data_IF_327254451828
#
_entry.id   IF_327254451828
#
_cell.length_a   1.000
_cell.length_b   1.000
_cell.length_c   1.000
_cell.angle_alpha   90.00
_cell.angle_beta   90.00
_cell.angle_gamma   90.00
#
_symmetry.space_group_name_H-M   'P 1'
#
loop_
_entity.id
_entity.type
_entity.pdbx_description
1 polymer ?
#
# COMPACT_ATOMS: atom_id res chain seq x y z
N UNK A 1 18.29 -15.60 -30.07
CA UNK A 1 18.97 -16.78 -28.66
C UNK A 1 18.44 -17.01 -28.14
N UNK A 2 18.31 -18.49 -27.87
CA UNK A 2 18.09 -19.40 -26.81
C UNK A 2 18.85 -19.01 -25.12
N UNK A 3 18.65 -19.26 -24.62
CA UNK A 3 19.26 -19.21 -23.20
C UNK A 3 19.57 -20.67 -22.96
N UNK A 4 20.44 -21.66 -22.95
CA UNK A 4 21.23 -22.65 -22.50
C UNK A 4 21.17 -22.39 -20.61
N UNK A 5 20.10 -22.66 -20.54
CA UNK A 5 20.47 -23.26 -18.65
C UNK A 5 21.20 -24.27 -18.40
N UNK A 6 21.81 -24.58 -17.42
CA UNK A 6 22.70 -25.49 -17.06
C UNK A 6 21.79 -26.16 -16.18
N UNK A 7 22.35 -27.72 -16.35
CA UNK A 7 21.67 -28.49 -15.30
C UNK A 7 21.38 -28.16 -13.71
N UNK A 8 22.13 -27.30 -13.23
CA UNK A 8 22.08 -26.75 -12.20
C UNK A 8 21.07 -25.58 -11.97
N UNK A 9 21.21 -24.77 -12.85
CA UNK A 9 20.22 -23.52 -12.45
C UNK A 9 18.62 -23.61 -12.76
N UNK A 10 18.36 -24.74 -13.70
CA UNK A 10 16.85 -25.30 -13.90
C UNK A 10 16.77 -25.92 -12.51
N UNK A 11 17.15 -26.84 -11.96
CA UNK A 11 17.02 -27.08 -10.64
C UNK A 11 16.95 -26.04 -9.84
N UNK A 12 17.32 -25.17 -9.71
CA UNK A 12 17.13 -24.29 -8.79
C UNK A 12 16.37 -22.97 -9.02
N UNK A 13 15.63 -22.88 -10.29
CA UNK A 13 15.01 -22.25 -10.54
C UNK A 13 13.44 -23.03 -10.60
N UNK A 14 13.07 -24.13 -10.63
CA UNK A 14 12.57 -25.56 -10.52
C UNK A 14 12.01 -25.78 -8.68
N UNK A 15 13.21 -25.43 -8.03
CA UNK A 15 13.12 -25.20 -6.51
C UNK A 15 12.70 -24.12 -6.23
N UNK A 16 12.66 -23.13 -6.57
CA UNK A 16 12.44 -21.59 -6.24
C UNK A 16 10.85 -21.45 -6.37
N UNK A 17 10.57 -22.30 -7.81
CA UNK A 17 9.05 -21.85 -8.70
C UNK A 17 8.44 -23.21 -7.51
N UNK A 18 8.78 -23.93 -7.04
CA UNK A 18 8.17 -25.13 -5.70
C UNK A 18 7.83 -25.07 -4.45
N UNK A 19 8.82 -24.10 -4.27
CA UNK A 19 8.74 -23.22 -3.07
C UNK A 19 7.52 -22.18 -2.61
N UNK A 20 7.55 -21.40 -4.16
CA UNK A 20 6.53 -20.22 -4.51
C UNK A 20 5.05 -20.97 -4.69
N UNK A 21 5.28 -22.14 -5.61
CA UNK A 21 3.95 -23.02 -5.30
C UNK A 21 3.19 -23.38 -4.10
N UNK A 22 4.10 -24.04 -2.62
CA UNK A 22 3.44 -24.08 -1.66
C UNK A 22 2.66 -22.83 -1.09
N UNK A 23 3.11 -21.56 -1.42
CA UNK A 23 2.15 -20.52 -1.45
C UNK A 23 0.67 -20.02 -1.78
N UNK A 24 0.19 -21.39 -3.26
CA UNK A 24 -0.63 -21.25 -3.51
C UNK A 24 -2.10 -21.29 -2.55
N UNK A 25 -2.12 -22.14 -1.47
CA UNK A 25 -3.20 -22.53 -0.84
C UNK A 25 -3.21 -21.34 0.44
N UNK A 26 -2.97 -20.34 0.87
CA UNK A 26 -2.88 -19.00 1.58
C UNK A 26 -3.80 -18.12 0.99
N UNK A 27 -5.27 -18.60 1.34
CA UNK A 27 -6.12 -17.35 1.12
C UNK A 27 -5.77 -16.32 1.97
N UNK A 28 -5.04 -15.51 1.69
CA UNK A 28 -4.57 -14.38 1.90
C UNK A 28 -5.81 -13.43 2.08
N UNK A 29 -6.40 -13.16 3.19
CA UNK A 29 -7.31 -12.00 3.47
C UNK A 29 -6.90 -10.86 3.25
N UNK A 30 -7.41 -9.75 2.68
CA UNK A 30 -6.94 -8.29 2.49
C UNK A 30 -8.03 -7.48 3.09
N UNK A 31 -7.18 -7.25 4.47
CA UNK A 31 -7.74 -6.26 5.75
C UNK A 31 -7.23 -5.04 5.27
N UNK A 32 -6.05 -4.52 5.02
CA UNK A 32 -5.43 -3.55 4.55
C UNK A 32 -5.40 -3.12 3.36
N UNK A 33 -4.18 -2.17 2.70
CA UNK A 33 -4.00 -1.64 1.20
C UNK A 33 -2.35 -2.02 1.26
N UNK A 34 -1.63 -2.10 2.14
CA UNK A 34 -0.55 -3.40 2.08
C UNK A 34 -0.22 -4.61 1.93
N UNK A 35 -1.42 -5.22 2.73
CA UNK A 35 -1.67 -6.67 2.21
C UNK A 35 -2.14 -6.76 0.88
N UNK A 36 -2.85 -5.97 0.48
CA UNK A 36 -3.37 -5.89 -0.85
C UNK A 36 -2.93 -5.38 -1.68
N UNK A 37 -1.64 -5.01 -1.99
CA UNK A 37 -0.40 -5.16 -2.79
C UNK A 37 0.50 -6.20 -2.76
N UNK A 38 0.48 -6.23 -1.54
CA UNK A 38 1.41 -7.57 -1.28
C UNK A 38 0.62 -9.20 -1.91
N UNK A 39 -1.04 -9.43 -1.96
CA UNK A 39 -1.96 -10.34 -2.80
C UNK A 39 -1.54 -9.71 -3.92
N UNK A 40 -1.79 -9.13 -4.56
CA UNK A 40 -1.68 -8.64 -6.21
C UNK A 40 -0.22 -9.42 -6.41
N UNK A 41 0.81 -8.16 -5.96
CA UNK A 41 2.05 -8.91 -6.20
C UNK A 41 2.60 -10.40 -6.51
N UNK A 42 2.10 -11.17 -5.56
CA UNK A 42 1.91 -12.85 -5.79
C UNK A 42 1.20 -13.13 -6.61
N UNK A 43 0.63 -12.93 -7.12
CA UNK A 43 -0.56 -13.10 -8.22
C UNK A 43 0.03 -12.79 -9.39
N UNK A 44 0.73 -11.59 -9.75
CA UNK A 44 1.08 -10.98 -11.00
C UNK A 44 2.52 -11.10 -11.19
N UNK A 45 3.04 -12.00 -9.95
CA UNK A 45 4.50 -12.66 -10.15
C UNK A 45 4.66 -13.89 -11.15
N UNK A 46 3.42 -14.65 -11.18
CA UNK A 46 3.35 -15.78 -11.29
C UNK A 46 2.72 -15.60 -12.97
N UNK A 47 2.06 -14.52 -13.36
CA UNK A 47 1.13 -14.17 -14.42
C UNK A 47 0.61 -12.80 -14.52
N UNK A 48 0.99 -12.59 -15.68
CA UNK A 48 0.30 -10.94 -15.88
C UNK A 48 -1.35 -11.30 -16.34
N UNK A 49 -1.88 -10.40 -14.97
CA UNK A 49 -3.75 -10.81 -15.60
C UNK A 49 -4.33 -9.25 -15.67
N UNK A 50 -5.76 -9.45 -16.41
CA UNK A 50 -6.03 -8.45 -16.51
C UNK A 50 -6.95 -7.93 -15.03
N UNK A 51 -7.43 -6.55 -15.47
CA UNK A 51 -8.65 -6.59 -14.11
C UNK A 51 -9.90 -7.48 -14.34
N UNK A 52 -10.48 -8.20 -14.84
CA UNK A 52 -11.46 -8.63 -14.97
C UNK A 52 -11.24 -10.21 -14.87
N UNK A 53 -9.73 -10.62 -14.75
CA UNK A 53 -9.55 -11.95 -14.27
C UNK A 53 -8.77 -11.85 -12.41
N UNK A 54 -8.84 -10.51 -12.35
CA UNK A 54 -8.18 -10.20 -10.77
C UNK A 54 -9.62 -10.06 -9.73
N UNK A 55 -10.42 -9.43 -10.64
CA UNK A 55 -11.44 -8.60 -9.62
C UNK A 55 -11.93 -10.00 -8.92
N UNK A 56 -12.81 -11.06 -9.55
CA UNK A 56 -13.42 -11.74 -8.83
C UNK A 56 -13.33 -12.44 -7.42
N UNK A 57 -11.56 -12.63 -7.19
CA UNK A 57 -10.92 -13.12 -6.20
C UNK A 57 -10.49 -12.35 -5.32
N UNK A 58 -10.49 -11.19 -5.74
CA UNK A 58 -10.29 -9.67 -4.79
C UNK A 58 -11.31 -9.81 -3.89
N UNK A 59 -12.55 -9.65 -4.57
CA UNK A 59 -13.69 -9.59 -3.63
C UNK A 59 -14.00 -10.86 -2.54
N UNK A 60 -13.30 -12.07 -3.17
CA UNK A 60 -13.26 -12.65 -2.17
C UNK A 60 -12.40 -12.35 -0.61
N UNK A 61 -11.39 -12.00 -1.45
CA UNK A 61 -9.95 -11.83 -0.55
C UNK A 61 -10.49 -10.74 0.58
N UNK A 62 -11.00 -9.64 0.02
CA UNK A 62 -11.56 -8.52 0.92
C UNK A 62 -12.42 -8.78 1.67
N UNK A 63 -12.40 -9.79 3.01
CA UNK A 63 -13.33 -9.96 3.44
C UNK A 63 -13.79 -8.69 4.55
N UNK A 64 -12.91 -7.91 4.93
CA UNK A 64 -12.99 -6.77 6.10
C UNK A 64 -11.85 -6.23 6.72
N UNK A 65 -12.54 -5.10 5.97
CA UNK A 65 -11.69 -3.93 6.55
C UNK A 65 -11.68 -3.01 7.51
N UNK A 66 -10.37 -2.55 7.99
CA UNK A 66 -10.25 -2.12 9.64
C UNK A 66 -11.59 -0.70 9.71
N UNK A 67 -12.15 -0.75 10.43
CA UNK A 67 -13.43 0.34 10.72
C UNK A 67 -12.11 1.70 11.12
N UNK A 68 -12.28 2.56 9.97
CA UNK A 68 -11.87 4.11 9.96
C UNK A 68 -10.84 3.97 8.76
N UNK A 69 -10.63 3.16 8.38
CA UNK A 69 -9.78 2.66 7.46
C UNK A 69 -9.98 2.73 5.72
N UNK A 70 -9.64 3.31 4.59
CA UNK A 70 -9.69 3.35 3.47
C UNK A 70 -8.91 2.23 3.06
N UNK A 71 -9.35 1.66 2.24
CA UNK A 71 -8.75 0.50 1.58
C UNK A 71 -9.37 1.47 -0.15
N UNK A 72 -8.08 1.62 -0.81
CA UNK A 72 -8.55 1.79 -2.23
C UNK A 72 -9.30 0.91 -3.18
N UNK A 73 -9.62 1.45 -4.21
CA UNK A 73 -10.42 0.13 -5.06
C UNK A 73 -9.47 -0.30 -6.09
N UNK A 74 -9.77 -1.67 -6.12
CA UNK A 74 -8.60 -2.70 -6.81
C UNK A 74 -7.92 -1.94 -8.26
N UNK A 75 -8.63 -0.78 -8.84
CA UNK A 75 -8.08 -0.66 -10.13
C UNK A 75 -7.08 0.47 -9.87
N UNK A 76 -7.59 1.17 -8.69
CA UNK A 76 -6.57 2.18 -8.29
C UNK A 76 -5.34 1.76 -7.38
N UNK A 77 -5.36 0.56 -6.67
CA UNK A 77 -4.20 -0.05 -5.99
C UNK A 77 -3.40 -0.50 -7.47
N UNK A 78 -3.93 -1.05 -8.62
CA UNK A 78 -3.36 -1.52 -9.62
C UNK A 78 -2.48 -0.28 -10.08
N UNK A 79 -3.44 0.37 -10.29
CA UNK A 79 -2.30 1.72 -11.11
C UNK A 79 -1.70 2.58 -10.80
N UNK A 80 -1.22 2.76 -8.93
CA UNK A 80 -0.38 3.18 -8.60
C UNK A 80 0.62 2.35 -8.31
N UNK A 81 0.42 1.22 -8.16
CA UNK A 81 1.80 0.29 -7.60
C UNK A 81 2.14 -0.70 -8.93
N UNK A 82 1.34 -0.74 -10.02
CA UNK A 82 1.56 -1.87 -11.17
C UNK A 82 1.96 -1.40 -12.51
N UNK A 83 2.75 -2.09 -13.58
CA UNK A 83 2.74 -1.80 -15.14
C UNK A 83 1.59 -2.11 -15.29
N UNK A 84 0.40 -1.37 -16.48
CA UNK A 84 -0.17 -2.10 -17.18
C UNK A 84 0.32 -1.96 -18.37
N UNK A 85 -0.01 -3.11 -19.21
CA UNK A 85 0.81 -3.90 -20.57
C UNK A 85 -0.12 -3.48 -21.79
N UNK A 86 0.38 -3.65 -22.75
CA UNK A 86 -0.35 -3.64 -24.22
C UNK A 86 -1.40 -4.46 -24.17
N UNK A 87 -2.85 -4.70 -24.12
CA UNK A 87 -3.58 -5.97 -24.06
C UNK A 87 -4.06 -5.93 -22.33
N UNK A 88 -4.37 -4.33 -22.23
CA UNK A 88 -4.62 -4.35 -20.28
C UNK A 88 -4.19 -5.29 -19.38
N UNK A 89 -3.33 -6.11 -19.70
CA UNK A 89 -2.83 -6.98 -18.04
C UNK A 89 -1.86 -6.17 -17.37
N UNK A 90 -2.19 -6.33 -15.90
CA UNK A 90 -0.80 -5.99 -15.53
C UNK A 90 -0.14 -7.00 -14.81
N UNK A 91 1.10 -6.07 -14.76
CA UNK A 91 2.31 -6.87 -14.10
C UNK A 91 2.95 -6.14 -13.27
N UNK A 92 3.82 -6.83 -12.18
CA UNK A 92 5.41 -6.56 -11.48
C UNK A 92 6.09 -5.03 -12.16
N UNK A 93 6.34 -4.17 -11.38
CA UNK A 93 7.37 -3.47 -12.26
C UNK A 93 9.17 -3.92 -12.20
N UNK A 94 9.80 -3.55 -12.94
CA UNK A 94 11.15 -4.18 -13.25
C UNK A 94 11.73 -3.12 -11.68
N UNK A 95 13.29 -2.80 -11.63
CA UNK A 95 13.75 -2.26 -10.59
C UNK A 95 13.29 -0.77 -10.85
N UNK A 96 14.09 -0.18 -11.82
CA UNK A 96 13.62 1.27 -12.34
C UNK A 96 12.09 1.64 -12.55
N UNK A 97 10.98 0.91 -12.87
CA UNK A 97 9.75 1.88 -13.30
C UNK A 97 9.55 0.93 -11.54
N UNK A 98 9.72 0.31 -10.36
CA UNK A 98 9.46 0.35 -8.87
C UNK A 98 9.97 1.84 -8.37
N UNK A 99 11.01 2.38 -8.47
CA UNK A 99 11.41 3.62 -7.90
C UNK A 99 10.97 5.02 -8.93
N UNK A 100 10.22 4.83 -10.15
CA UNK A 100 8.97 5.60 -10.73
C UNK A 100 8.32 5.51 -10.00
N UNK A 101 7.68 4.29 -10.04
CA UNK A 101 6.24 4.28 -9.05
C UNK A 101 5.86 4.74 -7.83
N UNK A 102 6.88 4.40 -6.71
CA UNK A 102 6.68 4.85 -5.79
C UNK A 102 7.18 6.32 -5.36
N UNK A 103 7.79 7.04 -6.25
CA UNK A 103 7.91 8.40 -6.42
C UNK A 103 6.26 9.10 -6.55
N UNK A 104 5.50 8.56 -8.14
CA UNK A 104 4.32 8.54 -8.37
C UNK A 104 3.44 8.63 -7.04
N UNK A 105 3.17 7.70 -6.71
CA UNK A 105 2.77 7.12 -5.73
C UNK A 105 2.54 7.81 -4.44
N UNK A 106 4.34 7.98 -3.99
CA UNK A 106 4.06 9.15 -2.33
C UNK A 106 3.55 10.51 -2.82
N UNK A 107 3.75 10.83 -4.05
CA UNK A 107 2.94 12.09 -4.67
C UNK A 107 1.26 12.04 -4.59
N UNK A 108 0.92 10.88 -4.51
CA UNK A 108 -0.44 10.60 -4.45
C UNK A 108 -0.96 10.60 -3.30
N UNK A 109 -0.23 9.93 -2.77
CA UNK A 109 -0.64 10.03 -0.99
C UNK A 109 -0.53 11.05 -0.36
N UNK A 110 0.60 11.81 -0.94
CA UNK A 110 0.57 13.55 0.02
C UNK A 110 -0.45 14.27 -0.72
N UNK A 111 -0.89 14.43 -1.72
CA UNK A 111 -2.04 14.82 -1.63
C UNK A 111 -3.57 14.73 -1.17
N UNK A 112 -3.75 13.10 -0.89
CA UNK A 112 -4.62 12.86 0.15
C UNK A 112 -3.92 12.77 1.40
N UNK A 113 -3.07 13.24 1.73
CA UNK A 113 -2.66 14.10 3.55
C UNK A 113 -2.53 15.47 2.97
N UNK A 114 -2.52 16.07 2.26
CA UNK A 114 -2.85 17.48 2.00
C UNK A 114 -4.67 17.84 2.13
N UNK A 115 -5.06 16.84 1.61
CA UNK A 115 -6.76 16.91 1.57
C UNK A 115 -7.25 16.87 3.40
N UNK A 116 -6.56 16.02 3.96
CA UNK A 116 -6.58 15.72 5.39
C UNK A 116 -6.77 17.13 5.99
N UNK A 117 -5.42 17.64 5.97
CA UNK A 117 -5.29 18.66 6.27
C UNK A 117 -6.13 20.31 6.35
N UNK A 118 -6.38 20.08 4.85
CA UNK A 118 -7.28 21.07 4.91
C UNK A 118 -8.91 20.76 5.47
N UNK A 119 -9.12 19.63 5.55
CA UNK A 119 -10.33 19.03 6.17
C UNK A 119 -10.24 19.48 7.90
N UNK A 120 -9.39 19.04 8.24
CA UNK A 120 -9.18 19.17 9.71
C UNK A 120 -9.68 20.94 10.39
N UNK A 121 -8.86 21.76 9.30
CA UNK A 121 -8.70 22.81 9.81
C UNK A 121 -10.30 23.85 9.77
N UNK A 122 -11.24 22.55 8.96
CA UNK A 122 -12.66 23.43 9.29
C UNK A 122 -13.09 23.21 10.74
N UNK A 123 -14.08 24.08 11.24
CA UNK A 123 -14.51 23.81 12.48
C UNK A 123 -15.31 22.91 12.77
N UNK A 124 -15.04 21.92 13.86
CA UNK A 124 -15.26 20.54 14.43
C UNK A 124 -14.71 19.38 13.16
N UNK A 125 -13.59 20.08 12.52
CA UNK A 125 -13.36 19.09 11.61
C UNK A 125 -12.92 18.03 11.89
N UNK A 126 -12.94 16.95 12.08
CA UNK A 126 -13.02 15.38 11.95
C UNK A 126 -12.94 14.57 10.75
N UNK A 127 -11.86 13.42 11.15
CA UNK A 127 -11.63 12.37 9.85
C UNK A 127 -12.14 11.51 10.44
N UNK A 128 -13.45 10.77 9.77
CA UNK A 128 -14.36 9.44 10.35
C UNK A 128 -13.45 8.22 9.64
N UNK A 129 -12.73 8.75 8.50
CA UNK A 129 -12.18 7.50 7.65
C UNK A 129 -11.10 7.89 6.96
N UNK A 130 -10.27 7.44 7.24
CA UNK A 130 -8.36 7.85 6.23
C UNK A 130 -7.84 6.62 5.75
N UNK A 131 -7.32 6.81 4.38
CA UNK A 131 -6.23 5.87 3.89
C UNK A 131 -5.31 5.79 4.66
N UNK A 132 -4.52 5.01 5.45
CA UNK A 132 -3.43 4.84 6.59
C UNK A 132 -2.37 5.17 5.50
N UNK A 133 -2.20 4.69 4.43
CA UNK A 133 -0.86 4.89 3.65
C UNK A 133 -0.52 6.02 3.37
N UNK A 134 -1.44 6.93 3.23
CA UNK A 134 -1.78 8.36 3.39
C UNK A 134 -1.52 9.32 4.37
N UNK A 135 -1.69 8.94 5.66
CA UNK A 135 -1.32 9.00 7.07
C UNK A 135 0.33 9.00 7.09
N UNK A 136 0.72 7.55 6.88
CA UNK A 136 2.14 6.98 7.21
C UNK A 136 3.26 8.34 6.11
N UNK A 137 2.63 7.85 4.84
CA UNK A 137 3.29 9.75 4.00
C UNK A 137 3.87 10.62 4.31
N UNK A 138 2.39 11.14 4.86
CA UNK A 138 2.25 12.25 5.51
C UNK A 138 3.01 12.76 6.48
N UNK A 139 2.89 11.74 7.58
CA UNK A 139 3.88 11.93 9.02
C UNK A 139 4.69 12.00 8.55
N UNK A 140 5.85 10.83 7.67
CA UNK A 140 6.95 10.86 7.36
C UNK A 140 7.61 12.11 6.41
N UNK A 141 6.27 13.01 6.01
CA UNK A 141 7.10 13.93 5.26
C UNK A 141 6.55 15.17 5.89
N UNK A 142 5.94 15.14 7.15
CA UNK A 142 6.32 16.05 8.22
C UNK A 142 7.49 15.97 9.15
N UNK A 143 7.76 14.74 9.60
CA UNK A 143 8.64 15.06 10.42
C UNK A 143 10.31 15.01 9.65
N UNK A 144 10.28 14.82 8.50
CA UNK A 144 11.84 15.02 7.51
C UNK A 144 11.34 16.89 7.31
N UNK A 145 10.12 17.30 7.81
CA UNK A 145 10.22 19.04 7.22
C UNK A 145 10.31 19.70 8.55
N UNK A 146 10.31 18.37 9.88
CA UNK A 146 9.93 19.26 11.10
C UNK A 146 8.62 19.60 11.65
N UNK A 147 7.74 20.01 10.59
CA UNK A 147 6.77 19.87 11.06
C UNK A 147 5.87 19.27 11.78
N UNK A 148 6.15 18.45 13.17
CA UNK A 148 5.37 17.86 14.40
C UNK A 148 4.27 18.96 14.93
N UNK A 149 3.90 19.76 14.67
CA UNK A 149 2.94 20.84 14.85
C UNK A 149 1.94 20.00 14.14
N UNK A 150 1.79 20.14 12.69
CA UNK A 150 0.58 19.40 11.76
C UNK A 150 0.76 17.49 11.92
N UNK A 151 1.35 17.09 12.37
CA UNK A 151 1.58 15.57 12.73
C UNK A 151 0.45 15.59 13.98
N UNK A 152 0.94 16.30 14.84
CA UNK A 152 0.14 16.20 16.41
C UNK A 152 -1.14 16.82 15.96
N UNK A 153 -1.94 17.99 15.05
CA UNK A 153 -2.70 18.24 14.88
C UNK A 153 -3.86 17.21 13.88
N UNK A 154 -3.43 16.66 12.53
CA UNK A 154 -3.94 15.34 12.89
C UNK A 154 -4.04 14.54 12.95
N UNK A 155 -3.08 13.73 14.02
CA UNK A 155 -3.60 12.62 14.96
C UNK A 155 -4.46 12.73 15.75
N UNK A 156 -4.58 13.92 16.56
CA UNK A 156 -6.07 13.99 16.88
C UNK A 156 -7.22 13.85 16.29
N UNK A 157 -7.14 14.31 14.93
CA UNK A 157 -8.84 14.23 14.27
C UNK A 157 -8.74 12.89 13.64
N UNK A 158 -7.85 12.19 13.43
CA UNK A 158 -8.61 10.48 13.02
C UNK A 158 -9.40 9.95 13.96
N UNK A 159 -9.39 9.14 13.73
CA UNK A 159 -9.79 8.08 14.76
C UNK A 159 -9.10 7.11 15.44
N UNK A 160 -9.16 7.14 17.02
CA UNK A 160 -7.76 6.61 17.79
C UNK A 160 -7.94 5.54 17.73
N UNK A 161 -8.76 4.32 16.98
CA UNK A 161 -8.40 3.21 16.77
C UNK A 161 -7.29 3.10 15.66
N UNK A 162 -7.35 3.88 14.60
CA UNK A 162 -6.35 3.69 13.66
C UNK A 162 -5.38 4.35 13.84
N UNK A 163 -4.57 5.45 14.85
CA UNK A 163 -3.89 5.75 15.58
C UNK A 163 -2.97 4.47 16.76
N UNK A 164 -4.08 3.82 17.19
CA UNK A 164 -3.15 2.82 18.19
C UNK A 164 -2.92 1.49 17.58
N UNK A 165 -3.54 0.98 16.69
CA UNK A 165 -3.03 -0.45 16.31
C UNK A 165 -2.18 0.26 14.60
N UNK A 166 -1.90 1.00 14.28
CA UNK A 166 -0.63 1.43 13.77
C UNK A 166 0.63 1.94 14.14
N UNK A 167 1.20 1.01 14.45
CA UNK A 167 2.44 1.63 14.83
C UNK A 167 3.52 2.41 14.53
N UNK A 168 3.77 2.76 13.35
CA UNK A 168 4.10 3.99 12.32
C UNK A 168 3.62 5.21 12.89
N UNK A 169 2.26 5.32 12.70
CA UNK A 169 1.12 6.66 13.17
C UNK A 169 1.67 6.72 14.41
N UNK A 170 1.47 6.01 15.56
CA UNK A 170 1.79 5.83 17.09
C UNK A 170 2.79 6.67 17.27
N UNK A 171 3.82 5.77 17.01
CA UNK A 171 5.13 6.57 17.03
C UNK A 171 5.53 8.04 16.77
N UNK A 172 5.31 8.00 15.52
CA UNK A 172 5.67 9.52 14.94
C UNK A 172 4.79 10.24 15.72
N UNK A 173 3.26 9.83 16.14
CA UNK A 173 2.67 11.20 16.82
C UNK A 173 2.90 10.90 18.42
N UNK A 174 3.62 10.15 19.34
CA UNK A 174 4.48 10.10 20.77
C UNK A 174 5.98 10.91 20.74
N UNK A 175 6.41 10.88 19.56
CA UNK A 175 7.55 11.97 19.86
C UNK A 175 7.58 13.07 19.41
N UNK A 176 6.56 13.68 18.12
CA UNK A 176 5.89 14.39 17.67
C UNK A 176 5.28 15.42 19.07
N UNK A 177 4.72 14.92 19.51
CA UNK A 177 3.69 15.25 20.92
C UNK A 177 4.94 15.84 22.16
N UNK A 178 6.25 15.08 21.79
CA UNK A 178 7.04 15.40 23.35
C UNK A 178 7.87 16.95 22.47
N UNK A 179 8.03 16.91 20.98
CA UNK A 179 8.73 18.10 20.25
C UNK A 179 7.86 19.50 20.77
N UNK A 180 6.51 19.41 20.40
CA UNK A 180 5.68 20.71 20.59
C UNK A 180 5.31 21.00 22.12
N UNK A 181 5.58 20.28 22.94
CA UNK A 181 5.09 20.99 24.31
C UNK A 181 6.51 21.77 24.83
#
# INVERSE_FOLDING_TARGET
>A
DGMYFTQGQAAEYETKKAELKGFEQLTFIVSNESEGIEWLRARLTENPMTYQDIQPDWMKAVVAVRKGDILPELRDILSENFIKEDGSKWRVPDMNEQKDRDTMRTKSLLRDFETYKTKIQKPKGRLKEVRVEALRAGFKHCWDAKDYATMVAVAERIPKKILEEDEFLLMYYDIAKDKVV
#
